data_IF_647162178765
#
_entry.id   IF_647162178765
#
_cell.length_a   1.000
_cell.length_b   1.000
_cell.length_c   1.000
_cell.angle_alpha   90.00
_cell.angle_beta   90.00
_cell.angle_gamma   90.00
#
_symmetry.space_group_name_H-M   'P 1'
#
loop_
_entity.id
_entity.type
_entity.pdbx_description
1 polymer ?
#
# COMPACT_ATOMS: atom_id res chain seq x y z
N UNK A 1 -1.15 -12.21 22.33
CA UNK A 1 -1.64 -11.77 20.91
C UNK A 1 -0.88 -12.84 20.01
N UNK A 2 -1.10 -13.53 18.72
CA UNK A 2 -0.20 -13.68 18.01
C UNK A 2 0.20 -12.80 17.17
N UNK A 3 2.20 -12.95 16.38
CA UNK A 3 2.10 -11.79 15.84
C UNK A 3 3.07 -12.63 13.93
N UNK A 4 2.41 -12.35 13.21
CA UNK A 4 3.01 -12.57 12.37
C UNK A 4 4.88 -11.90 11.84
N UNK A 5 5.40 -13.35 10.96
CA UNK A 5 6.29 -12.78 10.65
C UNK A 5 6.83 -11.99 9.49
N UNK A 6 7.17 -10.88 9.22
CA UNK A 6 7.51 -10.20 8.07
C UNK A 6 8.92 -10.90 7.33
N UNK A 7 8.55 -11.31 6.70
CA UNK A 7 9.35 -11.95 5.60
C UNK A 7 9.81 -11.66 4.69
N UNK A 8 11.00 -11.19 3.95
CA UNK A 8 11.46 -10.62 2.34
C UNK A 8 11.88 -11.51 1.75
N UNK A 9 11.61 -11.58 0.46
CA UNK A 9 11.52 -12.41 -0.58
C UNK A 9 11.32 -11.77 -1.74
N UNK A 10 12.92 -12.27 -3.01
CA UNK A 10 12.73 -11.80 -4.33
C UNK A 10 11.37 -12.36 -4.80
N UNK A 11 11.17 -10.99 -5.84
CA UNK A 11 9.91 -11.01 -6.43
C UNK A 11 10.09 -11.86 -7.35
N UNK A 12 8.57 -12.75 -7.56
CA UNK A 12 9.07 -13.59 -8.78
C UNK A 12 8.45 -12.64 -10.54
N UNK A 13 9.51 -12.79 -10.85
CA UNK A 13 10.14 -11.85 -12.64
C UNK A 13 8.52 -11.82 -13.37
N UNK A 14 7.23 -12.81 -13.42
CA UNK A 14 6.16 -12.87 -13.88
C UNK A 14 4.75 -11.91 -13.24
N UNK A 15 5.31 -11.21 -11.36
CA UNK A 15 5.04 -10.76 -10.85
C UNK A 15 5.02 -9.12 -11.68
N UNK A 16 6.33 -9.09 -11.32
CA UNK A 16 7.01 -8.28 -12.08
C UNK A 16 6.86 -7.08 -13.50
N UNK A 17 6.82 -8.40 -14.10
CA UNK A 17 6.27 -8.11 -15.61
C UNK A 17 4.66 -7.61 -15.59
N UNK A 18 4.15 -8.54 -15.09
CA UNK A 18 1.89 -8.19 -15.21
C UNK A 18 2.03 -7.18 -13.85
N UNK A 19 2.79 -6.00 -13.32
CA UNK A 19 2.76 -5.16 -12.37
C UNK A 19 2.70 -4.08 -13.76
N UNK A 20 4.27 -3.96 -14.15
CA UNK A 20 4.74 -3.28 -15.46
C UNK A 20 3.68 -2.91 -16.67
N UNK A 21 3.36 -4.10 -16.62
CA UNK A 21 2.35 -3.90 -18.16
C UNK A 21 1.09 -3.17 -17.63
N UNK A 22 0.60 -3.50 -16.11
CA UNK A 22 -0.85 -2.58 -15.66
C UNK A 22 -0.68 -1.37 -15.43
N UNK A 23 0.55 -1.06 -14.68
CA UNK A 23 1.41 0.32 -14.92
C UNK A 23 1.08 0.92 -16.21
N UNK A 24 1.47 0.15 -17.41
CA UNK A 24 1.85 1.13 -18.88
C UNK A 24 0.42 1.36 -19.32
N UNK A 25 -0.78 0.41 -18.69
CA UNK A 25 -2.13 0.35 -19.71
C UNK A 25 -2.76 1.79 -19.50
N UNK A 26 -3.12 2.08 -21.01
CA UNK A 26 -4.06 3.71 -20.32
C UNK A 26 -5.39 3.60 -19.98
N UNK A 27 -5.31 4.04 -18.68
CA UNK A 27 -6.02 4.67 -17.68
C UNK A 27 -7.49 5.22 -19.28
N UNK A 28 -8.64 4.51 -18.69
CA UNK A 28 -9.81 4.49 -19.10
C UNK A 28 -10.40 5.24 -19.43
N UNK A 29 -10.24 6.26 -17.55
CA UNK A 29 -10.76 7.34 -16.86
C UNK A 29 -10.58 8.36 -17.68
N UNK A 30 -11.11 9.51 -17.88
CA UNK A 30 -10.50 10.69 -18.38
C UNK A 30 -9.71 12.03 -17.49
N UNK A 31 -9.16 11.37 -16.90
CA UNK A 31 -7.95 12.13 -15.97
C UNK A 31 -7.04 12.27 -16.84
N UNK A 32 -6.71 13.46 -17.09
CA UNK A 32 -5.60 13.79 -18.08
C UNK A 32 -4.05 13.33 -17.63
N UNK A 33 -4.43 13.13 -16.41
CA UNK A 33 -2.72 12.97 -15.45
C UNK A 33 -2.43 11.06 -15.72
N UNK A 34 -1.25 10.69 -15.67
CA UNK A 34 -1.08 9.01 -16.40
C UNK A 34 0.33 8.74 -15.06
N UNK A 35 -0.06 9.42 -13.81
CA UNK A 35 1.06 8.71 -13.06
C UNK A 35 1.68 7.82 -12.45
N UNK A 36 0.85 6.51 -13.20
CA UNK A 36 1.34 5.20 -13.31
C UNK A 36 2.05 4.82 -13.98
N UNK A 37 1.97 5.74 -15.52
CA UNK A 37 2.03 5.34 -16.61
C UNK A 37 4.23 6.29 -16.88
N UNK A 38 3.74 7.37 -16.88
CA UNK A 38 4.69 8.25 -16.57
C UNK A 38 6.14 7.82 -15.87
N UNK A 39 5.43 7.49 -14.28
CA UNK A 39 6.65 6.91 -13.23
C UNK A 39 7.07 5.68 -13.57
N UNK A 40 6.54 4.95 -14.33
CA UNK A 40 6.99 3.14 -15.27
C UNK A 40 8.03 3.68 -16.37
N UNK A 41 7.44 4.96 -16.79
CA UNK A 41 8.55 4.90 -18.43
C UNK A 41 9.72 5.69 -17.78
N UNK A 42 9.83 6.90 -16.29
CA UNK A 42 11.18 6.64 -15.50
C UNK A 42 12.17 6.09 -15.36
N UNK A 43 11.72 4.87 -14.66
CA UNK A 43 11.75 3.46 -14.15
C UNK A 43 12.57 2.92 -15.22
N UNK A 44 12.08 2.42 -16.00
CA UNK A 44 11.98 1.89 -17.48
C UNK A 44 12.08 2.59 -18.69
N UNK A 45 13.51 3.81 -18.89
CA UNK A 45 13.34 4.40 -20.08
C UNK A 45 13.24 3.83 -21.14
N UNK A 46 13.95 2.44 -21.34
CA UNK A 46 14.00 1.72 -22.58
C UNK A 46 12.34 1.54 -22.88
N UNK A 47 11.76 1.87 -22.52
CA UNK A 47 9.71 0.78 -22.15
C UNK A 47 9.68 2.86 -23.18
N UNK A 48 9.87 3.73 -23.11
CA UNK A 48 9.43 4.91 -23.97
C UNK A 48 8.79 4.79 -25.15
N UNK A 49 9.14 4.05 -26.01
CA UNK A 49 8.42 3.88 -27.71
C UNK A 49 7.40 2.32 -27.36
N UNK A 50 6.86 1.78 -26.51
CA UNK A 50 6.62 1.14 -25.99
C UNK A 50 4.72 1.17 -26.46
N UNK A 51 4.59 2.46 -26.89
CA UNK A 51 2.69 3.09 -27.56
C UNK A 51 3.11 2.60 -29.02
N UNK A 52 4.25 2.17 -29.22
CA UNK A 52 4.71 2.07 -30.77
C UNK A 52 4.68 1.05 -31.43
N UNK A 53 4.77 -0.03 -30.57
CA UNK A 53 4.52 -1.65 -30.67
C UNK A 53 3.34 -2.30 -31.49
N UNK A 54 4.07 -2.58 -32.64
CA UNK A 54 3.24 -3.17 -33.72
C UNK A 54 2.23 -4.15 -33.21
N UNK A 55 1.83 -4.99 -32.06
CA UNK A 55 1.04 -5.77 -31.64
C UNK A 55 1.08 -5.83 -30.27
N UNK A 56 0.07 -6.42 -29.50
CA UNK A 56 0.19 -7.17 -27.96
C UNK A 56 1.30 -7.61 -27.84
N UNK A 57 1.80 -8.78 -28.41
CA UNK A 57 2.86 -9.64 -28.64
C UNK A 57 3.99 -8.67 -28.25
N UNK A 58 4.34 -7.66 -29.61
CA UNK A 58 5.70 -7.10 -29.25
C UNK A 58 5.96 -6.06 -27.99
N UNK A 59 4.59 -6.01 -27.35
CA UNK A 59 4.49 -5.42 -26.57
C UNK A 59 4.96 -5.93 -25.30
N UNK A 60 4.12 -7.24 -25.24
CA UNK A 60 4.29 -7.91 -23.79
C UNK A 60 5.82 -8.59 -23.99
N UNK A 61 6.69 -8.59 -25.16
CA UNK A 61 8.08 -8.91 -25.74
C UNK A 61 8.68 -7.78 -24.79
N UNK A 62 8.68 -6.76 -24.82
CA UNK A 62 9.68 -5.46 -24.63
C UNK A 62 9.47 -4.96 -23.10
N UNK A 63 8.23 -5.51 -22.40
CA UNK A 63 8.34 -5.30 -21.12
C UNK A 63 8.86 -6.12 -20.50
N UNK A 64 8.60 -7.76 -20.66
CA UNK A 64 9.21 -8.95 -20.33
C UNK A 64 10.72 -8.67 -20.08
N UNK A 65 11.48 -8.07 -21.83
CA UNK A 65 13.06 -7.96 -21.77
C UNK A 65 13.60 -7.12 -21.23
N UNK A 66 12.57 -5.60 -21.00
CA UNK A 66 13.17 -4.67 -19.88
C UNK A 66 12.85 -5.15 -18.68
N UNK A 67 12.19 -5.79 -17.81
CA UNK A 67 11.93 -6.29 -16.45
C UNK A 67 13.25 -7.27 -16.02
N UNK A 68 13.33 -8.51 -17.09
CA UNK A 68 14.07 -9.27 -16.58
C UNK A 68 15.72 -9.22 -16.67
N UNK A 69 16.05 -8.16 -17.56
CA UNK A 69 17.20 -7.52 -17.83
C UNK A 69 17.90 -6.67 -16.33
N UNK A 70 16.26 -5.76 -15.93
CA UNK A 70 16.56 -5.36 -14.81
C UNK A 70 17.11 -5.85 -13.80
N UNK A 71 16.21 -6.95 -13.53
CA UNK A 71 16.20 -8.37 -12.12
C UNK A 71 17.66 -8.34 -12.23
N UNK A 72 18.45 -8.81 -13.64
CA UNK A 72 19.63 -9.92 -13.92
C UNK A 72 20.66 -8.86 -13.70
N UNK A 73 20.69 -7.89 -13.93
CA UNK A 73 21.51 -6.55 -14.07
C UNK A 73 21.68 -6.77 -12.38
N UNK A 74 21.27 -6.46 -11.94
CA UNK A 74 20.95 -5.87 -10.47
C UNK A 74 20.46 -7.26 -9.37
N UNK A 75 20.98 -7.95 -9.58
CA UNK A 75 20.57 -9.11 -8.92
C UNK A 75 21.48 -9.44 -7.75
N UNK A 76 22.55 -8.71 -7.68
CA UNK A 76 23.64 -8.55 -6.24
C UNK A 76 23.19 -7.70 -5.34
N UNK A 77 22.63 -6.34 -5.96
CA UNK A 77 22.47 -5.23 -4.92
C UNK A 77 20.76 -5.71 -4.50
N UNK A 78 20.24 -6.04 -5.15
CA UNK A 78 18.69 -6.51 -4.83
C UNK A 78 18.64 -7.77 -3.37
N UNK A 79 19.56 -8.24 -3.50
CA UNK A 79 20.23 -9.12 -2.45
C UNK A 79 20.75 -8.70 -1.15
N UNK A 80 21.73 -7.97 -1.20
CA UNK A 80 22.37 -7.00 -0.49
C UNK A 80 20.95 -5.85 0.22
N UNK A 81 20.16 -5.87 -0.57
CA UNK A 81 18.90 -4.67 0.34
C UNK A 81 18.00 -5.33 0.57
N UNK A 82 17.89 -6.86 -0.07
CA UNK A 82 16.85 -8.07 0.87
C UNK A 82 17.11 -8.31 2.40
N UNK A 83 18.45 -8.40 2.47
CA UNK A 83 19.41 -8.64 3.78
C UNK A 83 18.78 -7.51 4.54
N UNK A 84 19.15 -6.50 3.94
CA UNK A 84 19.18 -4.87 4.64
C UNK A 84 18.05 -4.47 5.52
N UNK A 85 17.08 -5.11 4.46
CA UNK A 85 15.59 -4.85 4.95
C UNK A 85 15.08 -6.11 5.85
N UNK A 86 15.61 -7.26 5.75
CA UNK A 86 15.05 -8.41 6.60
C UNK A 86 15.73 -7.71 8.28
N UNK A 87 16.79 -7.31 7.84
CA UNK A 87 17.57 -6.72 9.18
C UNK A 87 16.74 -6.00 10.12
N UNK A 88 16.62 -5.10 8.76
CA UNK A 88 15.48 -3.65 9.72
C UNK A 88 14.48 -3.72 10.02
N UNK A 89 13.79 -4.84 9.37
CA UNK A 89 12.11 -5.09 9.72
C UNK A 89 12.21 -5.96 11.10
N UNK A 90 13.35 -6.79 10.96
CA UNK A 90 13.17 -7.42 12.72
C UNK A 90 13.38 -6.59 14.24
N UNK A 91 14.12 -5.14 13.71
CA UNK A 91 13.88 -4.39 14.73
C UNK A 91 12.77 -3.86 15.34
N UNK A 92 11.71 -3.70 14.56
CA UNK A 92 10.52 -2.47 14.65
C UNK A 92 9.29 -3.43 14.59
N UNK A 93 9.41 -4.26 13.54
CA UNK A 93 8.06 -4.50 12.79
C UNK A 93 7.09 -5.45 13.98
N UNK A 94 7.75 -6.37 14.80
CA UNK A 94 6.85 -6.66 15.82
C UNK A 94 6.23 -6.38 16.48
N UNK A 95 6.82 -5.35 17.10
CA UNK A 95 6.31 -4.34 18.09
C UNK A 95 4.75 -2.97 17.47
N UNK A 96 5.45 -2.76 15.95
CA UNK A 96 4.55 -2.17 15.21
C UNK A 96 3.24 -2.81 15.09
N UNK A 97 3.44 -4.30 14.49
CA UNK A 97 2.12 -4.93 13.85
C UNK A 97 1.08 -5.60 15.46
N UNK A 98 1.62 -5.44 16.45
CA UNK A 98 1.48 -5.36 18.18
C UNK A 98 0.39 -4.38 18.58
N UNK A 99 0.74 -3.14 17.99
CA UNK A 99 0.65 -1.66 18.77
C UNK A 99 -0.77 -1.92 17.55
N UNK A 100 -0.59 -1.46 16.16
CA UNK A 100 -1.48 -1.21 15.47
C UNK A 100 -3.02 -2.93 15.57
N UNK A 101 -2.48 -3.99 16.05
CA UNK A 101 -3.82 -4.97 16.42
C UNK A 101 -4.12 -4.70 17.39
N UNK A 102 -3.39 -4.53 18.65
CA UNK A 102 -4.06 -3.55 19.64
C UNK A 102 -5.29 -2.33 19.64
N UNK A 103 -4.58 -1.28 18.58
CA UNK A 103 -5.77 0.07 18.11
C UNK A 103 -6.89 -0.57 17.26
N UNK A 104 -6.47 -1.55 16.18
CA UNK A 104 -7.83 -1.81 15.88
C UNK A 104 -8.74 -2.68 16.04
N UNK A 105 -8.40 -3.12 18.01
CA UNK A 105 -9.00 -4.24 18.23
C UNK A 105 -8.83 -5.78 17.77
N UNK A 106 -8.00 -5.99 16.61
CA UNK A 106 -7.97 -6.73 16.07
C UNK A 106 -7.01 -7.79 16.61
N UNK A 107 -7.49 -9.18 16.96
CA UNK A 107 -6.69 -10.42 16.31
C UNK A 107 -5.89 -11.14 14.96
N UNK A 108 -4.90 -11.06 15.06
CA UNK A 108 -4.02 -11.94 14.14
C UNK A 108 -4.19 -13.55 14.07
N UNK A 109 -4.86 -13.72 12.74
CA UNK A 109 -4.66 -15.34 12.84
C UNK A 109 -4.03 -15.91 12.56
N UNK A 110 -3.50 -17.39 13.61
CA UNK A 110 -2.59 -18.32 13.84
C UNK A 110 -2.03 -19.18 12.28
N UNK A 111 -2.83 -18.83 11.63
CA UNK A 111 -3.12 -19.73 10.13
C UNK A 111 -2.32 -18.85 8.78
N UNK A 112 -2.36 -17.71 9.21
CA UNK A 112 -1.41 -16.61 8.64
C UNK A 112 -0.31 -16.10 9.22
N UNK A 113 0.95 -16.97 9.42
CA UNK A 113 2.45 -16.89 10.43
C UNK A 113 3.09 -15.77 9.43
N UNK A 114 2.85 -15.23 8.56
CA UNK A 114 3.51 -14.89 7.44
C UNK A 114 2.97 -13.43 6.51
N UNK A 115 4.01 -12.47 6.84
CA UNK A 115 3.60 -11.17 6.09
C UNK A 115 4.22 -11.31 5.01
N UNK A 116 4.15 -11.19 3.39
CA UNK A 116 5.88 -11.40 2.58
C UNK A 116 6.00 -9.72 2.00
N UNK A 117 6.82 -9.61 1.77
CA UNK A 117 7.70 -8.59 1.64
C UNK A 117 8.31 -8.52 -0.18
N UNK A 118 7.66 -8.88 -0.97
CA UNK A 118 8.32 -9.40 -2.21
C UNK A 118 9.63 -7.58 -2.78
N UNK A 119 10.70 -8.12 -2.78
CA UNK A 119 11.41 -7.05 -3.40
C UNK A 119 11.84 -6.75 -4.80
N UNK A 120 11.50 -5.72 -5.77
CA UNK A 120 11.48 -6.02 -7.42
C UNK A 120 12.17 -4.35 -7.51
N UNK A 121 11.97 -4.36 -8.79
CA UNK A 121 12.02 -3.09 -9.47
C UNK A 121 10.83 -2.87 -9.90
N UNK A 122 10.10 -1.49 -8.81
CA UNK A 122 8.93 -1.14 -9.20
C UNK A 122 8.33 0.14 -8.86
N UNK A 123 7.73 1.12 -9.65
CA UNK A 123 7.62 2.45 -9.75
C UNK A 123 6.39 2.77 -8.11
N UNK A 124 5.67 1.60 -8.03
CA UNK A 124 4.92 1.35 -6.64
C UNK A 124 4.53 0.27 -6.28
N UNK A 125 4.33 0.30 -5.20
CA UNK A 125 4.27 -0.61 -3.94
C UNK A 125 2.58 -1.41 -3.87
N UNK A 126 2.43 -2.31 -4.76
CA UNK A 126 1.01 -3.26 -4.71
C UNK A 126 1.14 -3.85 -3.56
N UNK A 127 -0.15 -4.50 -3.29
CA UNK A 127 -0.27 -5.56 -1.95
C UNK A 127 -1.09 -6.37 -2.24
N UNK A 128 -1.37 -7.22 -1.95
CA UNK A 128 -2.98 -8.12 -1.37
C UNK A 128 -3.34 -8.41 -0.08
N UNK A 129 -4.05 -7.92 0.04
CA UNK A 129 -4.35 -7.90 1.61
C UNK A 129 -4.84 -9.96 2.16
N UNK A 130 -5.32 -10.24 0.84
CA UNK A 130 -5.71 -11.97 0.88
C UNK A 130 -4.67 -12.59 1.07
N UNK A 131 -3.39 -12.68 0.42
CA UNK A 131 -2.36 -13.71 0.68
C UNK A 131 -1.67 -12.42 1.20
N UNK A 132 -1.79 -11.50 2.11
CA UNK A 132 -0.88 -11.44 3.54
C UNK A 132 0.54 -11.11 2.72
N UNK A 133 0.54 -10.11 1.43
CA UNK A 133 1.83 -9.72 1.00
C UNK A 133 1.43 -8.01 0.39
N UNK A 134 2.89 -7.46 0.37
CA UNK A 134 3.23 -6.15 -0.37
C UNK A 134 4.53 -6.09 -1.32
N UNK A 135 4.22 -5.20 -1.89
CA UNK A 135 5.79 -5.25 -3.22
C UNK A 135 6.34 -3.66 -3.13
N UNK A 136 7.64 -4.34 -2.78
CA UNK A 136 8.87 -2.86 -2.97
C UNK A 136 9.31 -2.66 -3.97
N UNK A 137 9.96 -1.73 -3.93
CA UNK A 137 11.78 -1.31 -4.99
C UNK A 137 12.12 -1.60 -4.01
N UNK A 138 13.60 -1.96 -4.80
CA UNK A 138 14.96 -2.67 -3.75
C UNK A 138 15.44 -0.99 -4.33
N UNK A 139 15.35 -0.35 -4.56
CA UNK A 139 16.08 1.22 -4.84
C UNK A 139 15.59 2.04 -3.75
N UNK A 140 14.63 2.15 -3.40
CA UNK A 140 13.62 3.48 -2.33
C UNK A 140 13.91 2.67 -0.91
N UNK A 141 15.21 2.93 -0.70
CA UNK A 141 15.60 2.62 1.14
C UNK A 141 14.57 3.29 2.23
N UNK A 142 14.65 4.30 1.92
CA UNK A 142 13.87 5.33 3.07
C UNK A 142 11.84 4.52 2.64
N UNK A 143 11.73 4.79 1.74
CA UNK A 143 10.26 4.49 1.21
C UNK A 143 9.98 3.30 2.17
N UNK A 144 10.98 2.25 1.21
CA UNK A 144 9.87 0.65 1.77
C UNK A 144 9.76 0.95 3.13
N UNK A 145 10.42 1.05 4.02
CA UNK A 145 9.73 1.27 5.73
C UNK A 145 8.78 1.91 5.47
N UNK A 146 8.31 3.15 5.37
CA UNK A 146 7.24 3.90 5.72
C UNK A 146 5.86 3.11 4.91
N UNK A 147 6.42 2.70 3.52
CA UNK A 147 5.66 1.90 2.65
C UNK A 147 4.83 0.43 3.16
N UNK A 148 5.77 -0.66 4.30
CA UNK A 148 5.60 -1.48 4.52
C UNK A 148 4.98 -0.92 5.80
N UNK A 149 4.92 -0.16 6.94
CA UNK A 149 4.00 -0.11 7.73
C UNK A 149 2.53 0.78 7.46
N UNK A 150 2.27 1.27 6.19
CA UNK A 150 1.22 1.54 5.36
C UNK A 150 0.63 0.48 4.85
N UNK A 151 1.15 -0.27 4.01
CA UNK A 151 -0.09 -1.80 3.67
C UNK A 151 0.03 -2.56 4.71
N UNK A 152 1.11 -2.65 5.65
CA UNK A 152 0.33 -3.81 6.72
C UNK A 152 -0.35 -2.82 7.64
N UNK A 153 -1.23 -1.67 7.26
CA UNK A 153 -1.77 -0.67 7.93
C UNK A 153 -3.34 -0.96 7.58
N UNK A 154 -3.52 -1.35 6.31
CA UNK A 154 -4.31 -1.70 5.54
C UNK A 154 -4.64 -3.50 5.48
N UNK A 155 -3.58 -4.15 5.59
CA UNK A 155 -3.97 -5.26 6.08
C UNK A 155 -4.76 -5.47 7.44
N UNK A 156 -4.19 -4.74 8.31
CA UNK A 156 -5.08 -5.30 9.44
C UNK A 156 -6.67 -4.32 9.34
N UNK A 157 -6.56 -3.03 9.17
CA UNK A 157 -7.91 -2.48 8.39
C UNK A 157 -9.20 -3.41 8.22
N UNK A 158 -8.68 -3.93 7.00
CA UNK A 158 -9.18 -4.64 6.07
C UNK A 158 -9.98 -5.79 6.38
N UNK A 159 -9.29 -6.82 6.97
CA UNK A 159 -9.27 -7.90 8.14
C UNK A 159 -10.44 -7.34 9.03
N UNK A 160 -9.66 -6.20 10.19
CA UNK A 160 -10.97 -5.60 11.02
C UNK A 160 -12.18 -5.41 10.36
N UNK A 161 -12.43 -4.54 9.30
CA UNK A 161 -13.56 -4.21 8.44
C UNK A 161 -14.32 -5.33 8.23
N UNK A 162 -13.36 -6.68 7.92
CA UNK A 162 -14.22 -7.83 7.32
C UNK A 162 -14.92 -8.63 8.64
N UNK A 163 -14.56 -8.66 9.33
CA UNK A 163 -14.46 -9.10 11.21
C UNK A 163 -16.09 -8.28 11.09
N UNK A 164 -16.08 -6.82 10.99
CA UNK A 164 -17.42 -6.60 11.29
C UNK A 164 -18.24 -6.47 10.16
N UNK A 165 -18.17 -7.07 9.34
CA UNK A 165 -19.02 -6.47 8.16
C UNK A 165 -19.35 -8.41 7.60
N UNK A 166 -19.07 -8.99 8.55
CA UNK A 166 -19.34 -10.97 8.29
C UNK A 166 -18.55 -11.74 7.16
N UNK A 167 -17.56 -11.10 7.11
CA UNK A 167 -16.14 -11.55 6.56
C UNK A 167 -16.42 -11.68 5.01
N UNK A 168 -17.42 -11.26 4.27
CA UNK A 168 -17.22 -11.51 2.79
C UNK A 168 -16.67 -10.27 1.95
N UNK A 169 -16.46 -8.85 2.68
CA UNK A 169 -15.94 -7.72 2.09
C UNK A 169 -14.80 -7.69 1.01
N UNK A 170 -14.82 -7.81 -0.33
CA UNK A 170 -13.58 -7.11 -1.18
C UNK A 170 -12.53 -6.30 -0.66
N UNK A 171 -11.61 -6.95 -1.21
CA UNK A 171 -10.73 -5.52 -1.42
C UNK A 171 -11.27 -4.60 -2.11
N UNK A 172 -11.18 -3.26 -1.56
CA UNK A 172 -11.98 -2.14 -2.67
C UNK A 172 -10.46 -1.60 -3.37
N UNK A 173 -11.06 -0.73 -4.23
CA UNK A 173 -10.17 -0.28 -5.87
C UNK A 173 -11.08 1.27 -5.73
N UNK A 174 -10.10 1.66 -5.93
CA UNK A 174 -10.53 2.97 -6.13
C UNK A 174 -11.10 3.11 -7.81
N UNK A 175 -12.75 3.72 -7.50
CA UNK A 175 -12.96 4.87 -6.52
C UNK A 175 -14.20 4.68 -5.92
N UNK A 176 -14.42 3.16 -4.78
CA UNK A 176 -14.96 2.22 -3.86
C UNK A 176 -15.07 3.68 -2.46
N UNK A 177 -15.91 3.97 -1.64
CA UNK A 177 -15.87 4.84 -0.80
C UNK A 177 -14.74 4.18 0.45
N UNK A 178 -15.15 2.88 0.60
CA UNK A 178 -14.27 1.70 1.27
C UNK A 178 -12.97 2.27 0.80
N UNK A 179 -12.26 2.60 -0.19
CA UNK A 179 -10.82 2.64 -0.40
C UNK A 179 -10.28 4.02 0.02
N UNK A 180 -10.77 5.07 -0.02
CA UNK A 180 -11.09 6.64 0.16
C UNK A 180 -10.90 6.19 2.10
N UNK A 181 -11.74 5.49 2.45
CA UNK A 181 -11.64 5.09 4.07
C UNK A 181 -10.67 4.51 4.33
N UNK A 182 -9.66 3.79 4.06
CA UNK A 182 -8.64 2.94 3.86
C UNK A 182 -7.11 3.59 4.08
N UNK A 183 -7.13 5.12 2.79
CA UNK A 183 -5.99 5.27 2.50
C UNK A 183 -6.38 6.83 3.39
N UNK A 184 -7.39 7.33 3.88
CA UNK A 184 -7.34 8.17 5.01
C UNK A 184 -7.09 8.22 6.16
N UNK A 185 -7.20 7.24 7.03
CA UNK A 185 -7.35 6.37 8.11
C UNK A 185 -5.66 6.07 9.07
N UNK A 186 -5.13 5.92 7.24
CA UNK A 186 -3.00 5.93 7.68
C UNK A 186 -2.74 6.65 8.27
N UNK A 187 -3.25 8.24 8.12
CA UNK A 187 -2.85 9.39 8.92
C UNK A 187 -3.45 9.34 10.29
N UNK A 188 -4.46 9.07 11.28
CA UNK A 188 -4.35 8.92 11.98
C UNK A 188 -4.28 7.81 12.91
N UNK A 189 -4.29 6.89 12.52
CA UNK A 189 -3.73 5.55 12.93
C UNK A 189 -2.27 5.06 12.86
N UNK A 190 -1.29 5.26 12.29
CA UNK A 190 -0.01 5.56 12.06
C UNK A 190 0.43 6.55 12.40
N UNK A 191 0.19 7.39 12.99
CA UNK A 191 0.63 8.98 13.90
C UNK A 191 0.41 8.57 14.99
N UNK A 192 -0.33 7.45 15.48
CA UNK A 192 -1.02 7.35 17.10
C UNK A 192 0.39 7.07 18.10
N UNK A 193 0.10 7.33 19.03
CA UNK A 193 1.50 7.05 19.48
C UNK A 193 1.81 6.09 20.26
N UNK A 194 0.83 5.34 20.29
CA UNK A 194 1.26 3.80 20.75
C UNK A 194 1.71 2.94 19.61
N UNK A 195 1.15 3.91 17.77
CA UNK A 195 1.93 2.78 16.67
C UNK A 195 3.27 3.46 16.61
N UNK A 196 3.19 5.05 16.58
CA UNK A 196 4.35 5.91 16.07
C UNK A 196 5.74 5.51 16.84
N UNK A 197 5.37 5.19 18.16
CA UNK A 197 6.76 4.92 19.17
C UNK A 197 7.40 3.83 18.31
N UNK A 198 7.17 2.90 17.77
CA UNK A 198 7.53 1.55 17.36
C UNK A 198 8.50 2.15 15.41
N UNK A 199 7.91 2.77 14.68
CA UNK A 199 8.41 3.46 13.38
C UNK A 199 9.21 4.45 13.48
N UNK A 200 8.79 5.35 14.07
CA UNK A 200 9.30 6.65 14.22
C UNK A 200 9.11 7.58 12.93
N UNK A 201 8.39 6.88 11.85
CA UNK A 201 7.94 7.69 10.60
C UNK A 201 6.68 8.39 11.21
N UNK A 202 6.65 9.65 10.35
CA UNK A 202 5.46 10.49 10.30
C UNK A 202 4.56 10.59 9.22
N UNK A 203 3.02 9.35 9.28
CA UNK A 203 2.65 9.27 7.85
C UNK A 203 1.84 9.79 7.89
N UNK A 204 1.40 10.23 6.22
CA UNK A 204 0.40 11.38 5.81
C UNK A 204 0.03 10.31 4.52
N UNK A 205 -1.62 10.69 4.16
CA UNK A 205 -2.78 10.54 3.66
C UNK A 205 -2.06 11.42 2.37
N UNK A 206 -3.29 10.98 1.08
CA UNK A 206 -3.18 11.71 -0.24
C UNK A 206 -3.34 13.06 0.21
N UNK A 207 -2.71 14.12 -0.61
CA UNK A 207 -2.66 15.44 -0.47
C UNK A 207 -4.34 15.88 -0.65
N UNK A 208 -4.83 15.49 -1.47
CA UNK A 208 -6.26 15.68 -1.49
C UNK A 208 -7.34 16.09 -0.51
N UNK A 209 -6.28 14.79 0.68
CA UNK A 209 -7.77 15.14 1.66
C UNK A 209 -7.11 16.03 2.88
N UNK A 210 -6.12 16.95 2.50
CA UNK A 210 -6.06 17.65 3.14
C UNK A 210 -6.77 19.54 2.84
N UNK A 211 -7.10 19.30 1.80
CA UNK A 211 -7.77 20.45 1.11
C UNK A 211 -8.97 20.86 1.54
N UNK A 212 -9.11 21.92 2.17
CA UNK A 212 -10.24 22.86 2.48
C UNK A 212 -12.01 22.15 1.69
N UNK A 213 -12.26 21.76 2.23
CA UNK A 213 -13.97 21.63 1.51
C UNK A 213 -14.14 23.33 1.85
N UNK A 214 -16.21 23.17 1.11
CA UNK A 214 -16.78 24.40 1.01
C UNK A 214 -17.13 25.13 2.19
N UNK A 215 -17.03 24.08 3.30
CA UNK A 215 -17.06 24.40 4.91
C UNK A 215 -15.98 25.13 5.44
N UNK A 216 -14.69 25.00 4.29
CA UNK A 216 -12.72 25.40 4.96
C UNK A 216 -12.72 24.49 6.19
N UNK A 217 -13.15 23.24 6.12
CA UNK A 217 -12.58 22.22 7.01
C UNK A 217 -12.19 21.11 6.04
N UNK A 218 -11.43 20.69 5.93
CA UNK A 218 -10.76 19.57 5.35
C UNK A 218 -11.47 17.86 5.56
N UNK A 219 -11.61 17.00 4.78
CA UNK A 219 -11.73 15.85 4.99
C UNK A 219 -10.75 14.99 6.25
N UNK A 220 -9.69 15.65 6.32
CA UNK A 220 -8.91 14.96 7.22
C UNK A 220 -9.02 15.32 8.94
N UNK A 221 -9.24 16.82 8.66
CA UNK A 221 -9.84 17.49 9.89
C UNK A 221 -10.78 16.70 10.80
N UNK A 222 -11.95 16.29 9.58
CA UNK A 222 -12.92 16.00 10.18
C UNK A 222 -12.94 14.13 10.73
N UNK A 223 -12.20 13.39 10.24
CA UNK A 223 -11.49 12.20 10.04
C UNK A 223 -10.50 11.88 11.78
N UNK A 224 -9.55 12.76 11.82
CA UNK A 224 -8.67 13.19 12.79
C UNK A 224 -9.72 13.32 14.67
N UNK A 225 -10.74 14.52 13.90
CA UNK A 225 -11.97 14.87 14.74
C UNK A 225 -12.76 13.52 15.44
N UNK A 226 -13.03 12.88 14.06
CA UNK A 226 -13.53 11.21 14.80
C UNK A 226 -12.87 10.42 15.45
N UNK A 227 -11.30 10.42 14.95
CA UNK A 227 -10.73 9.59 15.47
C UNK A 227 -10.47 9.84 17.33
N UNK A 228 -10.03 11.40 17.55
CA UNK A 228 -9.68 11.49 18.52
C UNK A 228 -10.99 11.17 19.24
N UNK A 229 -12.21 11.61 19.07
CA UNK A 229 -13.39 11.32 20.17
C UNK A 229 -13.82 10.12 19.85
N UNK A 230 -13.17 9.29 19.37
CA UNK A 230 -13.64 7.60 19.40
C UNK A 230 -13.69 7.06 20.84
N UNK A 231 -14.84 6.53 20.75
CA UNK A 231 -15.51 5.67 22.02
C UNK A 231 -14.80 3.73 21.47
N UNK A 232 -14.83 3.56 20.54
CA UNK A 232 -14.01 2.49 20.22
C UNK A 232 -13.44 2.26 19.04
N UNK A 233 -12.91 1.54 17.93
CA UNK A 233 -12.18 2.06 17.05
C UNK A 233 -13.12 1.35 15.88
N UNK A 234 -14.27 0.16 16.28
CA UNK A 234 -15.40 -0.13 15.55
C UNK A 234 -16.60 0.86 15.27
N UNK A 235 -16.89 2.19 16.28
CA UNK A 235 -17.36 2.62 16.14
C UNK A 235 -16.82 4.26 15.23
N UNK A 236 -15.06 4.65 15.18
CA UNK A 236 -14.77 5.00 14.46
C UNK A 236 -14.73 5.30 13.22
N UNK A 237 -14.32 3.51 12.49
CA UNK A 237 -14.45 2.92 11.44
C UNK A 237 -15.77 3.25 11.04
N UNK A 238 -17.06 3.00 11.75
CA UNK A 238 -18.66 3.09 11.00
C UNK A 238 -18.56 4.41 10.54
N UNK A 239 -18.35 5.86 11.95
CA UNK A 239 -18.51 7.01 11.68
C UNK A 239 -17.72 7.69 10.22
N UNK A 240 -16.58 7.10 10.42
CA UNK A 240 -15.59 7.84 9.38
C UNK A 240 -16.30 7.11 7.74
N UNK A 241 -15.99 5.79 7.38
CA UNK A 241 -16.95 5.91 6.58
C UNK A 241 -18.33 6.07 6.18
N UNK A 242 -19.31 6.44 7.12
CA UNK A 242 -20.50 7.35 6.66
C UNK A 242 -19.76 8.96 6.20
N UNK A 243 -18.90 9.94 7.00
CA UNK A 243 -18.04 10.72 6.36
C UNK A 243 -17.64 10.36 5.23
N UNK A 244 -17.08 10.03 5.00
CA UNK A 244 -16.21 9.39 3.23
C UNK A 244 -17.62 9.34 2.32
N UNK A 245 -18.61 8.57 2.73
CA UNK A 245 -19.40 8.54 1.91
C UNK A 245 -20.57 9.66 1.46
N UNK A 246 -20.56 10.52 2.57
CA UNK A 246 -21.42 11.65 2.48
C UNK A 246 -20.66 12.85 1.35
N UNK A 247 -19.10 12.82 1.41
CA UNK A 247 -18.28 13.88 0.37
C UNK A 247 -17.89 13.19 -0.63
N UNK A 248 -17.82 11.78 -1.01
CA UNK A 248 -17.79 11.42 -2.52
C UNK A 248 -19.21 11.65 -3.10
N UNK A 249 -20.18 11.61 -2.57
CA UNK A 249 -21.39 12.03 -3.25
C UNK A 249 -22.28 13.40 -3.81
N UNK A 250 -21.33 14.56 -3.01
CA UNK A 250 -21.61 15.65 -3.01
C UNK A 250 -20.65 16.30 -3.99
#
# INVERSE_FOLDING_TARGET
MFIPKVKVELINPEDNIRFIRNFLEKEKTGNTTRPFYEKTLKLYPELRDIDRAEDEAEREWMIRRAVIKRLEENSEEIRRRMDYFSERFDTFMDGFIEACCQLFNYEWKPDQPVITCYTGYLPFYPRSAADKCFYVSYQDEERVFSGAVHEINHMIFFDKWNEMHGGNVKEPAWPDPLWYLEEIIVDPTLNEESVRKHTLYENRAYPQFYEPGETGESMMDRIRKLFLNRKSMEDFLEEAYAAVCLEIKG
#
